data_IF_175097357974
#
_entry.id   IF_175097357974
#
_cell.length_a   1.000
_cell.length_b   1.000
_cell.length_c   1.000
_cell.angle_alpha   90.00
_cell.angle_beta   90.00
_cell.angle_gamma   90.00
#
_symmetry.space_group_name_H-M   'P 1'
#
loop_
_entity.id
_entity.type
_entity.pdbx_description
1 polymer ?
#
# COMPACT_ATOMS: atom_id res chain seq x y z
N UNK A 1 -32.65 9.01 -16.48
CA UNK A 1 -31.20 9.47 -16.22
C UNK A 1 -30.59 8.86 -15.04
N UNK A 2 -29.27 8.30 -16.27
CA UNK A 2 -28.33 7.42 -15.89
C UNK A 2 -26.92 8.11 -14.68
N UNK A 3 -26.80 7.55 -14.01
CA UNK A 3 -26.45 7.88 -12.66
C UNK A 3 -24.73 6.97 -13.01
N UNK A 4 -23.86 8.70 -14.36
CA UNK A 4 -22.67 8.42 -14.34
C UNK A 4 -21.88 7.96 -13.11
N UNK A 5 -21.85 6.92 -12.76
CA UNK A 5 -20.71 6.46 -11.41
C UNK A 5 -19.16 6.51 -12.38
N UNK A 6 -18.55 7.26 -11.28
CA UNK A 6 -17.32 7.52 -11.96
C UNK A 6 -16.61 6.38 -11.26
N UNK A 7 -17.22 5.14 -10.72
CA UNK A 7 -17.13 3.68 -10.74
C UNK A 7 -17.03 2.72 -12.03
N UNK A 8 -17.95 3.03 -12.92
CA UNK A 8 -18.18 2.17 -13.82
C UNK A 8 -17.57 2.09 -14.94
N UNK A 9 -16.33 2.60 -15.03
CA UNK A 9 -15.67 2.53 -15.77
C UNK A 9 -14.13 1.68 -15.31
N UNK A 10 -14.13 0.85 -15.38
CA UNK A 10 -12.98 -0.01 -15.29
C UNK A 10 -12.50 -0.08 -16.57
N UNK A 11 -10.94 0.74 -16.61
CA UNK A 11 -10.09 1.14 -17.34
C UNK A 11 -8.87 -0.07 -17.56
N UNK A 12 -8.63 -0.74 -18.55
CA UNK A 12 -7.70 -1.16 -18.93
C UNK A 12 -6.25 -1.03 -17.93
N UNK A 13 -5.79 -1.90 -17.12
CA UNK A 13 -5.00 -1.97 -16.22
C UNK A 13 -3.43 -1.57 -16.96
N UNK A 14 -2.70 -0.76 -16.80
CA UNK A 14 -1.07 -0.27 -17.30
C UNK A 14 -0.83 -1.11 -15.91
N UNK A 15 0.98 -2.26 -16.80
CA UNK A 15 1.55 -2.43 -16.56
C UNK A 15 2.27 -1.96 -15.25
N UNK A 16 2.18 -0.79 -14.72
CA UNK A 16 2.65 0.42 -13.82
C UNK A 16 1.55 -0.23 -13.04
N UNK A 17 0.14 0.14 -13.01
CA UNK A 17 -0.80 0.30 -11.94
C UNK A 17 -0.38 -1.37 -11.84
N UNK A 18 -0.63 -2.55 -12.13
CA UNK A 18 -0.18 -3.45 -11.63
C UNK A 18 1.01 -3.96 -11.27
N UNK A 19 1.96 -3.50 -11.19
CA UNK A 19 3.35 -3.14 -10.36
C UNK A 19 3.00 -2.61 -9.06
N UNK A 20 2.70 -1.61 -9.31
CA UNK A 20 1.82 -0.66 -7.94
C UNK A 20 1.23 -1.63 -7.15
N UNK A 21 0.24 -2.37 -7.19
CA UNK A 21 -1.15 -3.37 -6.66
C UNK A 21 -0.46 -4.40 -6.10
N UNK A 22 0.31 -4.99 -6.45
CA UNK A 22 1.58 -5.87 -6.15
C UNK A 22 2.18 -5.53 -5.11
N UNK A 23 3.07 -4.02 -5.47
CA UNK A 23 4.08 -3.55 -4.35
C UNK A 23 2.63 -3.99 -3.08
N UNK A 24 1.90 -2.93 -3.18
CA UNK A 24 1.05 -2.77 -1.69
C UNK A 24 0.63 -3.73 -1.72
N UNK A 25 0.21 -4.98 -1.78
CA UNK A 25 -0.01 -6.59 -1.45
C UNK A 25 1.25 -6.83 -0.62
N UNK A 26 2.41 -6.86 -1.32
CA UNK A 26 3.72 -7.22 -0.38
C UNK A 26 3.53 -6.15 1.08
N UNK A 27 3.69 -5.05 0.41
CA UNK A 27 3.83 -4.18 2.22
C UNK A 27 2.71 -4.55 3.26
N UNK A 28 1.70 -5.11 2.43
CA UNK A 28 0.24 -5.54 3.28
C UNK A 28 0.92 -6.58 4.32
N UNK A 29 1.21 -7.90 3.49
CA UNK A 29 1.77 -8.97 4.07
C UNK A 29 3.23 -8.74 4.76
N UNK A 30 3.74 -8.09 4.58
CA UNK A 30 5.23 -7.54 5.51
C UNK A 30 4.52 -7.55 6.94
N UNK A 31 3.67 -6.24 6.59
CA UNK A 31 3.22 -5.70 8.23
C UNK A 31 2.33 -6.72 8.95
N UNK A 32 2.09 -8.29 8.54
CA UNK A 32 1.13 -9.38 8.92
C UNK A 32 1.76 -10.14 9.57
N UNK A 33 3.76 -10.41 9.27
CA UNK A 33 4.56 -10.91 9.47
C UNK A 33 5.64 -10.40 10.22
N UNK A 34 5.75 -9.43 10.44
CA UNK A 34 6.30 -8.32 10.86
C UNK A 34 5.88 -7.36 12.25
N UNK A 35 4.94 -8.32 12.86
CA UNK A 35 4.63 -7.51 14.35
C UNK A 35 5.38 -6.11 15.59
N UNK A 36 6.83 -6.62 15.29
CA UNK A 36 7.39 -5.52 15.34
C UNK A 36 7.65 -4.69 14.97
N UNK A 37 7.20 -4.04 13.94
CA UNK A 37 7.47 -3.13 13.38
C UNK A 37 5.99 -1.56 13.47
N UNK A 38 4.78 -2.73 14.16
CA UNK A 38 3.82 -1.65 14.46
C UNK A 38 3.05 -2.43 15.80
N UNK A 39 3.53 -1.66 16.93
CA UNK A 39 3.76 -2.47 17.89
C UNK A 39 2.17 -2.49 18.50
N UNK A 40 1.04 -1.35 17.53
CA UNK A 40 -0.06 -1.86 18.29
C UNK A 40 -0.44 -2.73 16.59
N UNK A 41 -0.73 -4.38 16.98
CA UNK A 41 -1.55 -5.23 15.90
C UNK A 41 -2.75 -4.52 15.45
N UNK A 42 -3.90 -3.94 15.70
CA UNK A 42 -5.19 -3.05 15.74
C UNK A 42 -4.21 -2.41 14.57
N UNK A 43 -3.78 -1.70 14.84
CA UNK A 43 -3.40 -0.74 14.46
C UNK A 43 -2.66 -0.76 12.78
N UNK A 44 -1.56 -2.34 12.72
CA UNK A 44 -1.40 -3.00 11.57
C UNK A 44 -2.22 -3.41 11.18
N UNK A 45 -3.07 -4.13 11.56
CA UNK A 45 -4.23 -4.91 11.04
C UNK A 45 -4.87 -3.49 9.66
N UNK A 46 -5.34 -2.34 11.15
CA UNK A 46 -6.27 -1.26 9.33
C UNK A 46 -4.70 -1.05 8.38
N UNK A 47 -3.78 -0.81 8.46
CA UNK A 47 -3.20 -0.60 7.34
C UNK A 47 -3.16 -1.58 6.62
N UNK A 48 -2.64 -2.57 6.95
CA UNK A 48 -2.54 -3.53 5.81
C UNK A 48 -4.02 -3.84 4.98
N UNK A 49 -5.24 -3.64 5.30
CA UNK A 49 -6.74 -3.60 5.20
C UNK A 49 -6.75 -2.36 4.19
N UNK A 50 -6.36 -0.99 4.67
CA UNK A 50 -5.81 -0.16 3.88
C UNK A 50 -5.18 0.04 2.19
N UNK A 51 -4.35 -0.72 2.46
CA UNK A 51 -2.83 -1.09 1.23
C UNK A 51 -3.89 -2.68 0.50
N UNK A 52 -4.39 -3.31 1.32
CA UNK A 52 -5.08 -4.25 0.26
C UNK A 52 -6.19 -4.05 -0.50
N UNK A 53 -7.17 -2.78 0.03
CA UNK A 53 -8.28 -2.43 -0.59
C UNK A 53 -7.41 -1.54 -1.93
N UNK A 54 -6.78 -0.50 -1.38
CA UNK A 54 -5.76 0.36 -2.62
C UNK A 54 -5.20 -0.90 -3.57
N UNK A 55 -4.50 -1.71 -3.20
CA UNK A 55 -4.19 -2.69 -4.55
C UNK A 55 -5.45 -3.14 -5.45
N UNK A 56 -6.64 -3.80 -4.93
CA UNK A 56 -8.05 -4.03 -5.37
C UNK A 56 -8.22 -3.12 -6.55
N UNK A 57 -8.07 -1.90 -5.86
CA UNK A 57 -8.69 -0.68 -6.85
C UNK A 57 -7.72 -0.49 -8.11
N UNK A 58 -6.41 -0.33 -7.75
CA UNK A 58 -5.22 -0.57 -8.79
C UNK A 58 -5.33 -1.30 -10.02
N UNK A 59 -5.83 -2.87 -9.63
CA UNK A 59 -6.07 -3.96 -10.31
C UNK A 59 -7.30 -3.65 -10.59
N UNK A 60 -8.24 -3.14 -10.44
CA UNK A 60 -9.39 -2.91 -11.35
C UNK A 60 -8.95 -1.58 -12.36
N UNK A 61 -8.07 -1.03 -12.61
CA UNK A 61 -7.79 0.11 -13.33
C UNK A 61 -8.06 1.33 -12.50
N UNK A 62 -8.59 1.35 -11.62
CA UNK A 62 -8.87 3.16 -10.50
C UNK A 62 -8.22 3.76 -10.19
N UNK A 63 -7.67 4.90 -10.45
CA UNK A 63 -6.97 5.71 -10.21
C UNK A 63 -6.64 6.09 -8.38
N UNK A 64 -5.80 5.67 -7.48
CA UNK A 64 -5.52 6.59 -6.15
C UNK A 64 -4.93 7.68 -6.93
N UNK A 65 -5.60 8.55 -5.07
CA UNK A 65 -5.12 9.68 -4.79
C UNK A 65 -3.85 9.74 -4.80
N UNK A 66 -3.33 10.45 -5.34
CA UNK A 66 -1.57 11.49 -5.65
C UNK A 66 -0.93 11.05 -3.82
N UNK A 67 -1.61 11.77 -2.98
CA UNK A 67 -1.61 11.65 -1.68
C UNK A 67 -1.18 9.99 -0.99
N UNK A 68 -2.41 9.13 -1.12
CA UNK A 68 -2.57 7.77 -1.10
C UNK A 68 -0.93 7.41 -1.80
N UNK A 69 -0.59 7.29 -2.61
CA UNK A 69 0.34 6.89 -3.27
C UNK A 69 1.58 7.22 -2.81
N UNK A 70 2.38 8.66 -2.48
CA UNK A 70 2.78 9.01 -1.84
C UNK A 70 3.23 8.62 0.01
N UNK A 71 1.98 8.50 0.45
CA UNK A 71 2.12 8.17 1.75
C UNK A 71 2.42 6.64 2.04
N UNK A 72 2.20 5.64 1.00
CA UNK A 72 2.19 4.30 1.09
C UNK A 72 3.78 3.97 0.44
N UNK A 73 4.32 4.56 -0.74
CA UNK A 73 5.95 5.07 -0.63
C UNK A 73 6.96 5.30 0.61
N UNK A 74 6.18 6.57 1.63
CA UNK A 74 6.75 6.80 2.56
C UNK A 74 6.84 5.79 3.56
N UNK A 75 5.54 4.52 3.49
CA UNK A 75 5.69 3.48 4.23
C UNK A 75 6.73 2.75 4.37
N UNK A 76 6.71 2.29 3.33
CA UNK A 76 7.73 1.21 2.62
C UNK A 76 8.72 1.45 3.00
N UNK A 77 9.74 2.89 2.44
CA UNK A 77 10.83 3.79 2.77
C UNK A 77 11.36 3.65 4.68
N UNK A 78 10.04 3.95 4.97
CA UNK A 78 10.47 3.90 6.90
C UNK A 78 10.03 2.58 7.70
N UNK A 79 9.19 1.28 6.84
CA UNK A 79 10.04 -0.11 7.11
C UNK A 79 11.12 -0.79 6.68
N UNK A 80 11.93 -0.28 5.47
CA UNK A 80 13.01 -1.06 4.98
C UNK A 80 13.85 -0.36 6.16
N UNK A 81 13.83 1.24 6.13
CA UNK A 81 14.70 1.79 7.12
C UNK A 81 14.80 0.52 8.61
N UNK A 82 13.73 0.54 9.45
CA UNK A 82 13.41 -0.47 10.60
C UNK A 82 13.68 -1.76 10.36
N UNK A 83 13.85 -2.10 9.32
CA UNK A 83 14.39 -3.70 8.74
C UNK A 83 15.99 -3.58 8.55
N UNK A 84 16.85 -2.51 8.13
CA UNK A 84 18.04 -2.73 8.10
C UNK A 84 19.00 -2.99 9.06
N UNK A 85 19.59 -4.10 9.16
CA UNK A 85 20.32 -4.54 10.03
C UNK A 85 21.73 -3.63 10.58
N UNK A 86 22.08 -3.17 8.84
CA UNK A 86 23.04 -1.56 9.84
C UNK A 86 23.11 -1.01 10.67
N UNK A 87 23.89 -0.88 11.64
CA UNK A 87 23.59 -0.18 12.70
C UNK A 87 23.72 0.79 12.09
N UNK A 88 22.79 2.00 13.05
CA UNK A 88 22.14 3.66 12.66
C UNK A 88 23.73 4.36 13.78
N UNK A 89 24.66 4.56 12.79
CA UNK A 89 26.16 4.96 12.55
C UNK A 89 25.30 6.31 12.91
N UNK A 90 26.12 6.50 14.82
CA UNK A 90 25.97 7.84 15.57
C UNK A 90 24.41 8.05 16.11
N UNK A 91 24.33 7.57 17.34
CA UNK A 91 23.12 8.44 18.38
C UNK A 91 24.17 9.41 19.24
#
# INVERSE_FOLDING_TARGET
MGSNSRYDRDRPVGDREAAEARAFHTIAELLGHHPELITDRAVAGQIAHVLHNSAIELAAGRPLPIGVRRAVRGLADALRAAMDPRPKAGA
#
